data_IF_531842095212
#
_entry.id   IF_531842095212
#
_cell.length_a   1.000
_cell.length_b   1.000
_cell.length_c   1.000
_cell.angle_alpha   90.00
_cell.angle_beta   90.00
_cell.angle_gamma   90.00
#
_symmetry.space_group_name_H-M   'P 1'
#
loop_
_entity.id
_entity.type
_entity.pdbx_description
1 polymer ?
#
# COMPACT_ATOMS: atom_id res chain seq x y z
N UNK A 1 -30.29 -39.41 7.64
CA UNK A 1 -30.17 -37.89 7.02
C UNK A 1 -30.37 -36.75 7.79
N UNK A 2 -28.91 -36.31 8.21
CA UNK A 2 -28.64 -35.35 8.86
C UNK A 2 -27.74 -33.95 7.65
N UNK A 3 -28.23 -32.90 7.73
CA UNK A 3 -28.20 -31.53 7.07
C UNK A 3 -26.91 -31.09 8.11
N UNK A 4 -26.20 -31.34 7.63
CA UNK A 4 -25.37 -30.71 7.77
C UNK A 4 -25.40 -29.35 7.58
N UNK A 5 -25.76 -28.34 8.86
CA UNK A 5 -25.94 -26.80 8.20
C UNK A 5 -24.44 -26.58 8.22
N UNK A 6 -24.13 -25.62 7.10
CA UNK A 6 -23.27 -24.80 6.49
C UNK A 6 -23.27 -23.52 7.87
N UNK A 7 -22.24 -23.59 8.88
CA UNK A 7 -21.75 -22.24 9.48
C UNK A 7 -21.98 -20.81 8.78
N UNK A 8 -23.28 -20.72 8.95
CA UNK A 8 -23.22 -19.11 8.53
C UNK A 8 -22.10 -18.38 9.80
N UNK A 9 -20.92 -17.66 8.91
CA UNK A 9 -20.06 -17.25 9.46
C UNK A 9 -20.69 -15.98 9.77
N UNK A 10 -21.15 -15.46 11.10
CA UNK A 10 -21.65 -14.74 11.39
C UNK A 10 -20.97 -12.94 11.44
N UNK A 11 -21.93 -12.31 10.48
CA UNK A 11 -21.04 -10.65 10.16
C UNK A 11 -21.46 -10.04 11.02
N UNK A 12 -21.42 -10.59 12.43
CA UNK A 12 -21.57 -9.60 13.82
C UNK A 12 -20.94 -8.50 13.69
N UNK A 13 -21.34 -7.58 13.49
CA UNK A 13 -20.03 -6.09 12.79
C UNK A 13 -20.68 -4.60 13.75
N UNK A 14 -21.82 -4.86 14.32
CA UNK A 14 -22.47 -4.18 15.30
C UNK A 14 -21.94 -4.35 16.88
N UNK A 15 -21.37 -4.28 17.80
CA UNK A 15 -21.03 -4.28 19.41
C UNK A 15 -20.85 -4.98 19.65
N UNK A 16 -19.93 -6.05 18.68
CA UNK A 16 -19.34 -7.24 19.49
C UNK A 16 -17.91 -6.64 19.22
N UNK A 17 -17.37 -6.86 20.71
CA UNK A 17 -14.91 -7.25 20.75
C UNK A 17 -14.96 -8.07 20.04
N UNK A 18 -14.02 -7.63 18.97
CA UNK A 18 -13.69 -8.92 18.72
C UNK A 18 -12.16 -9.07 18.85
N UNK A 19 -11.57 -9.81 19.44
CA UNK A 19 -10.87 -10.71 19.90
C UNK A 19 -9.51 -10.56 18.72
N UNK A 20 -9.01 -10.13 18.19
CA UNK A 20 -7.71 -10.10 16.93
C UNK A 20 -6.78 -11.92 17.24
N UNK A 21 -6.43 -12.09 16.87
CA UNK A 21 -5.59 -13.65 17.15
C UNK A 21 -4.25 -12.93 18.32
N UNK A 22 -3.95 -11.67 18.45
CA UNK A 22 -3.39 -11.46 19.72
C UNK A 22 -3.83 -10.42 20.87
N UNK A 23 -5.42 -10.71 21.26
CA UNK A 23 -5.95 -10.14 22.54
C UNK A 23 -5.98 -8.96 22.66
N UNK A 24 -6.01 -7.75 21.73
CA UNK A 24 -6.04 -6.61 21.29
C UNK A 24 -7.59 -6.44 21.41
N UNK A 25 -8.33 -5.82 22.27
CA UNK A 25 -9.56 -5.62 22.28
C UNK A 25 -9.88 -4.29 21.74
N UNK A 26 -10.44 -3.98 20.65
CA UNK A 26 -10.72 -2.62 19.93
C UNK A 26 -11.74 -2.16 20.21
N UNK A 27 -11.72 -1.19 21.10
CA UNK A 27 -13.04 -0.98 21.93
C UNK A 27 -13.44 0.39 21.11
N UNK A 28 -14.11 -0.27 19.92
CA UNK A 28 -14.82 1.00 18.90
C UNK A 28 -16.14 1.45 19.28
N UNK A 29 -16.77 1.15 20.57
CA UNK A 29 -17.51 1.72 20.99
C UNK A 29 -18.57 3.14 21.09
N UNK A 30 -17.53 4.09 20.83
CA UNK A 30 -18.60 5.54 20.54
C UNK A 30 -19.08 5.59 19.30
N UNK A 31 -20.16 5.55 19.23
CA UNK A 31 -21.09 5.71 18.28
C UNK A 31 -20.57 7.15 17.28
N UNK A 32 -20.21 8.47 18.54
CA UNK A 32 -19.66 9.44 18.04
C UNK A 32 -18.36 9.74 17.21
N UNK A 33 -17.22 8.44 17.54
CA UNK A 33 -16.25 8.43 16.67
C UNK A 33 -16.52 8.38 15.68
N UNK A 34 -17.57 7.14 15.84
CA UNK A 34 -18.03 6.60 14.11
C UNK A 34 -18.17 7.72 13.39
N UNK A 35 -19.74 8.24 13.58
CA UNK A 35 -19.96 9.80 13.29
C UNK A 35 -18.91 10.51 12.71
N UNK A 36 -17.83 10.85 13.83
CA UNK A 36 -16.79 11.94 13.54
C UNK A 36 -16.09 11.44 12.42
N UNK A 37 -15.47 10.16 12.18
CA UNK A 37 -14.59 10.27 11.07
C UNK A 37 -15.70 9.72 9.98
N UNK A 38 -16.85 9.81 9.45
CA UNK A 38 -17.79 9.83 8.60
C UNK A 38 -17.90 11.35 7.91
N UNK A 39 -17.91 12.18 9.34
CA UNK A 39 -18.15 13.75 9.04
C UNK A 39 -17.03 14.24 8.24
N UNK A 40 -15.83 14.04 8.75
CA UNK A 40 -14.37 14.11 8.15
C UNK A 40 -14.44 13.53 6.99
N UNK A 41 -14.81 12.29 6.45
CA UNK A 41 -15.01 12.15 5.16
C UNK A 41 -16.01 12.77 3.65
N UNK A 42 -17.02 13.06 4.74
CA UNK A 42 -18.23 14.12 4.17
C UNK A 42 -17.01 15.56 2.69
N UNK A 43 -16.63 15.87 3.37
CA UNK A 43 -15.95 17.09 2.85
C UNK A 43 -15.25 16.73 1.70
N UNK A 44 -14.80 15.42 1.30
CA UNK A 44 -15.05 14.51 0.43
C UNK A 44 -15.70 14.94 -0.91
N UNK A 45 -16.40 14.72 -0.46
CA UNK A 45 -18.31 14.23 -1.37
C UNK A 45 -18.68 15.71 -1.56
N UNK A 46 -18.31 17.02 -0.97
CA UNK A 46 -18.70 18.25 -0.96
C UNK A 46 -19.35 18.61 -2.51
N UNK A 47 -20.12 18.79 -3.20
CA UNK A 47 -20.28 18.97 -4.49
C UNK A 47 -20.37 17.18 -5.69
N UNK A 48 -20.40 16.93 -4.68
CA UNK A 48 -20.37 15.29 -5.91
C UNK A 48 -21.44 14.42 -4.71
N UNK A 49 -22.74 14.93 -5.18
CA UNK A 49 -24.04 14.14 -4.64
C UNK A 49 -23.84 12.71 -5.29
N UNK A 50 -23.93 12.28 -6.63
CA UNK A 50 -23.87 10.99 -7.14
C UNK A 50 -22.59 10.27 -7.00
N UNK A 51 -21.43 10.67 -6.25
CA UNK A 51 -20.11 9.94 -5.49
C UNK A 51 -20.46 9.51 -4.40
N UNK A 52 -21.67 10.49 -3.38
CA UNK A 52 -22.04 10.30 -2.36
C UNK A 52 -22.50 8.79 -2.05
N UNK A 53 -23.41 9.02 -3.25
CA UNK A 53 -24.47 7.64 -3.41
C UNK A 53 -24.18 6.57 -3.61
N UNK A 54 -23.00 6.57 -4.27
CA UNK A 54 -22.28 5.15 -4.86
C UNK A 54 -21.39 4.71 -3.80
N UNK A 55 -21.03 5.59 -3.14
CA UNK A 55 -20.16 5.24 -1.62
C UNK A 55 -20.52 4.36 -0.79
N UNK A 56 -21.84 5.16 -0.82
CA UNK A 56 -22.94 4.30 0.15
C UNK A 56 -23.55 3.18 -0.37
N UNK A 57 -23.96 2.75 -1.31
CA UNK A 57 -24.23 1.92 -2.42
C UNK A 57 -23.28 1.19 -1.80
N UNK A 58 -22.34 1.10 -2.16
CA UNK A 58 -21.27 -0.14 -2.09
C UNK A 58 -21.03 -0.41 -0.46
N UNK A 59 -21.13 0.37 0.65
CA UNK A 59 -20.82 0.11 1.80
C UNK A 59 -22.60 -0.86 2.09
N UNK A 60 -23.74 -0.42 1.69
CA UNK A 60 -25.12 -1.55 1.38
C UNK A 60 -25.29 -2.62 1.27
N UNK A 61 -24.23 -2.47 -0.64
CA UNK A 61 -24.25 -3.81 -0.80
C UNK A 61 -23.20 -5.08 0.13
N UNK A 62 -21.71 -4.64 0.65
CA UNK A 62 -21.36 -4.64 1.01
C UNK A 62 -20.94 -5.31 2.48
N UNK A 63 -22.32 -4.23 3.41
CA UNK A 63 -22.62 -4.80 4.97
C UNK A 63 -23.56 -5.73 4.98
N UNK A 64 -25.05 -5.22 4.37
CA UNK A 64 -26.46 -5.68 4.43
C UNK A 64 -26.54 -6.49 2.97
N UNK A 65 -26.21 -6.71 1.59
CA UNK A 65 -26.25 -7.74 0.81
C UNK A 65 -25.07 -8.91 0.34
N UNK A 66 -24.16 -8.64 1.54
CA UNK A 66 -22.29 -9.44 1.97
C UNK A 66 -22.14 -9.62 0.17
N UNK A 67 -22.13 -8.48 -0.55
CA UNK A 67 -21.43 -8.57 -1.78
C UNK A 67 -20.02 -8.05 -2.14
N UNK A 68 -19.27 -9.05 -2.53
CA UNK A 68 -18.06 -8.02 -2.98
C UNK A 68 -18.16 -6.68 -3.99
N UNK A 69 -17.95 -5.65 -3.16
CA UNK A 69 -17.69 -4.49 -3.96
C UNK A 69 -16.12 -4.26 -4.33
N UNK A 70 -15.87 -4.02 -5.46
CA UNK A 70 -14.78 -2.86 -5.68
C UNK A 70 -15.01 -1.93 -5.51
N UNK A 71 -13.93 -1.19 -4.42
CA UNK A 71 -14.52 0.43 -4.00
C UNK A 71 -12.60 0.89 -4.61
N UNK A 72 -11.45 0.37 -4.72
CA UNK A 72 -10.46 1.55 -4.86
C UNK A 72 -9.25 0.40 -5.65
N UNK A 73 -9.01 1.20 -6.64
CA UNK A 73 -7.77 1.13 -7.30
C UNK A 73 -6.65 1.66 -7.27
N UNK A 74 -5.35 1.06 -7.11
CA UNK A 74 -3.68 1.44 -6.92
C UNK A 74 -3.36 1.27 -8.36
N UNK A 75 -3.71 2.52 -9.30
CA UNK A 75 -2.83 2.52 -10.61
C UNK A 75 -1.66 2.89 -10.65
N UNK A 76 -0.50 2.09 -10.95
CA UNK A 76 0.41 2.68 -11.55
C UNK A 76 0.90 2.85 -12.97
N UNK A 77 0.96 4.46 -13.34
CA UNK A 77 0.87 4.80 -14.60
C UNK A 77 1.89 4.69 -15.56
N UNK A 78 3.41 4.81 -14.78
CA UNK A 78 4.22 5.28 -15.29
C UNK A 78 5.54 4.07 -14.14
N UNK A 79 6.68 3.57 -14.92
CA UNK A 79 8.08 3.12 -13.78
C UNK A 79 8.88 3.73 -13.91
N UNK A 80 8.82 5.55 -14.80
CA UNK A 80 9.92 6.10 -15.33
C UNK A 80 9.99 6.51 -13.52
N UNK A 81 11.26 7.25 -13.47
CA UNK A 81 11.65 7.92 -11.89
C UNK A 81 12.57 8.38 -11.80
N UNK A 82 13.01 9.71 -11.12
CA UNK A 82 14.14 10.25 -11.05
C UNK A 82 14.68 9.63 -9.96
N UNK A 83 14.34 9.39 -8.97
CA UNK A 83 14.85 8.58 -7.53
C UNK A 83 15.02 7.01 -7.94
N UNK A 84 15.79 6.72 -6.71
CA UNK A 84 16.68 5.53 -6.26
C UNK A 84 16.32 5.29 -4.91
N UNK A 85 14.80 5.03 -4.71
CA UNK A 85 15.20 5.07 -2.98
C UNK A 85 14.86 3.73 -2.63
N UNK A 86 15.89 3.87 -1.31
CA UNK A 86 16.24 2.17 -0.88
C UNK A 86 15.03 1.34 -0.15
N UNK A 87 13.66 2.13 0.13
CA UNK A 87 12.87 1.39 0.13
C UNK A 87 11.57 1.59 -0.76
N UNK A 88 11.53 1.46 -1.92
CA UNK A 88 10.65 2.04 -2.80
C UNK A 88 10.03 0.40 -3.73
N UNK A 89 9.19 0.33 -3.05
CA UNK A 89 8.26 -1.23 -3.54
C UNK A 89 8.24 -1.31 -5.07
N UNK A 90 8.48 -0.19 -5.84
CA UNK A 90 8.77 -0.54 -7.51
C UNK A 90 9.88 -0.60 -8.00
N UNK A 91 10.74 -1.13 -7.30
CA UNK A 91 12.13 -1.00 -7.41
C UNK A 91 12.55 -2.12 -8.11
N UNK A 92 11.81 -3.39 -8.22
CA UNK A 92 12.26 -4.29 -9.51
C UNK A 92 11.32 -4.09 -10.70
N UNK A 93 10.45 -3.49 -10.90
CA UNK A 93 9.76 -2.68 -12.35
C UNK A 93 10.79 -1.43 -12.67
N UNK A 94 10.87 -0.53 -12.08
CA UNK A 94 11.69 0.56 -12.14
C UNK A 94 13.22 -0.03 -12.90
N UNK A 95 13.99 -1.64 -12.40
CA UNK A 95 15.01 -2.23 -13.39
C UNK A 95 14.44 -3.45 -14.32
N UNK A 96 13.21 -3.63 -14.57
CA UNK A 96 13.31 -4.25 -15.31
C UNK A 96 14.25 -4.22 -16.70
N UNK A 97 14.76 -4.83 -17.14
CA UNK A 97 15.56 -4.53 -18.48
C UNK A 97 14.65 -4.91 -19.89
N UNK A 98 13.17 -5.01 -19.41
CA UNK A 98 12.36 -5.57 -20.91
C UNK A 98 11.12 -4.33 -20.81
N UNK A 99 11.70 -3.16 -20.68
CA UNK A 99 10.58 -1.97 -20.92
C UNK A 99 9.58 -2.32 -22.05
N UNK A 100 8.51 -2.59 -21.54
CA UNK A 100 7.05 -2.46 -22.25
C UNK A 100 6.56 -1.54 -22.38
N UNK A 101 5.79 -1.10 -23.32
CA UNK A 101 4.73 0.40 -23.48
C UNK A 101 3.52 0.24 -22.28
N UNK A 102 3.95 1.47 -21.40
CA UNK A 102 2.78 1.80 -20.79
C UNK A 102 1.70 1.54 -20.93
N UNK A 103 0.81 1.26 -20.38
CA UNK A 103 -1.08 1.65 -20.69
C UNK A 103 -1.32 3.24 -21.19
N UNK A 104 -2.33 3.19 -22.61
CA UNK A 104 -2.61 4.24 -22.61
C UNK A 104 -3.28 5.00 -21.97
N UNK A 105 -4.00 6.18 -22.93
CA UNK A 105 -4.33 7.08 -21.87
C UNK A 105 -6.24 6.12 -22.29
N UNK A 106 -6.20 5.54 -23.59
CA UNK A 106 -7.74 5.26 -23.94
C UNK A 106 -7.33 3.45 -22.96
N UNK A 107 -6.79 2.98 -22.97
CA UNK A 107 -6.88 1.45 -22.10
C UNK A 107 -6.55 1.85 -21.00
N UNK A 108 -6.61 2.94 -20.27
CA UNK A 108 -6.62 3.47 -18.96
C UNK A 108 -7.99 3.68 -18.87
N UNK A 109 -8.92 4.41 -19.65
CA UNK A 109 -10.12 4.96 -19.49
C UNK A 109 -10.70 3.55 -19.99
N UNK A 110 -11.05 2.83 -20.66
CA UNK A 110 -11.53 1.06 -21.00
C UNK A 110 -11.13 0.49 -19.60
N UNK A 111 -10.02 0.33 -18.92
CA UNK A 111 -10.00 -0.21 -17.57
C UNK A 111 -10.85 0.16 -16.58
N UNK A 112 -10.88 1.78 -16.37
CA UNK A 112 -11.64 2.38 -15.03
C UNK A 112 -12.97 2.51 -15.68
N UNK A 113 -13.83 1.71 -16.77
CA UNK A 113 -14.68 2.08 -17.02
C UNK A 113 -14.92 0.65 -16.69
N UNK A 114 -14.25 -0.57 -16.67
CA UNK A 114 -14.59 -1.82 -16.41
C UNK A 114 -14.97 -1.41 -14.53
N UNK A 115 -13.42 -0.67 -14.06
CA UNK A 115 -13.47 -0.82 -12.56
C UNK A 115 -14.70 -0.20 -11.59
N UNK A 116 -15.04 1.24 -12.22
CA UNK A 116 -16.54 1.63 -11.68
C UNK A 116 -17.94 0.63 -12.33
N UNK A 117 -17.93 0.05 -13.25
CA UNK A 117 -19.21 -1.36 -13.33
C UNK A 117 -18.97 -2.38 -12.04
N UNK A 118 -17.50 -2.69 -11.68
CA UNK A 118 -17.49 -2.82 -10.04
C UNK A 118 -17.96 -2.67 -9.02
N UNK A 119 -18.01 -1.42 -9.30
CA UNK A 119 -17.96 -0.51 -7.52
C UNK A 119 -16.75 0.86 -7.24
N UNK A 120 -15.79 0.60 -8.30
CA UNK A 120 -15.12 1.44 -7.96
C UNK A 120 -15.63 2.89 -7.76
N UNK A 121 -14.97 3.67 -6.54
CA UNK A 121 -15.21 5.22 -6.25
C UNK A 121 -13.70 6.01 -6.00
N UNK A 122 -12.63 5.30 -6.00
CA UNK A 122 -11.59 5.74 -5.77
C UNK A 122 -10.31 5.21 -6.32
N UNK A 123 -9.55 6.44 -7.08
CA UNK A 123 -8.21 5.60 -7.77
C UNK A 123 -6.93 6.81 -6.87
N UNK A 124 -5.91 5.77 -6.64
CA UNK A 124 -4.74 6.45 -6.61
C UNK A 124 -3.68 6.03 -7.62
N UNK A 125 -3.23 7.12 -8.30
CA UNK A 125 -2.19 7.12 -9.04
C UNK A 125 -0.79 7.31 -8.85
N UNK A 126 -0.30 5.86 -9.25
CA UNK A 126 1.36 5.71 -8.77
C UNK A 126 2.08 5.39 -9.90
N UNK A 127 3.19 4.50 -9.05
CA UNK A 127 3.77 4.39 -10.33
C UNK A 127 5.74 4.20 -10.01
N UNK A 128 6.50 4.42 -10.72
CA UNK A 128 7.63 5.38 -10.67
C UNK A 128 7.38 6.75 -9.92
N UNK A 129 7.75 7.75 -10.59
CA UNK A 129 6.79 9.53 -10.33
C UNK A 129 6.05 9.53 -11.67
N UNK A 130 4.89 9.71 -11.15
CA UNK A 130 3.65 10.11 -12.31
C UNK A 130 3.75 11.04 -12.78
N UNK A 131 4.09 12.43 -12.38
CA UNK A 131 4.37 13.43 -12.75
C UNK A 131 5.57 13.52 -13.87
N UNK A 132 6.17 12.64 -13.78
CA UNK A 132 7.39 12.31 -15.35
C UNK A 132 6.34 12.32 -16.57
N UNK A 133 5.43 11.39 -16.59
CA UNK A 133 4.53 11.35 -17.27
C UNK A 133 3.90 12.38 -17.77
N UNK A 134 4.05 12.32 -19.30
CA UNK A 134 4.00 13.70 -20.28
C UNK A 134 2.20 14.04 -20.24
N UNK A 135 1.72 13.04 -20.44
CA UNK A 135 0.02 13.09 -20.63
C UNK A 135 -0.69 12.37 -19.69
N UNK A 136 -0.12 12.95 -17.88
CA UNK A 136 -0.65 12.76 -16.93
C UNK A 136 -1.93 13.62 -16.84
N UNK A 137 -2.04 14.79 -16.92
CA UNK A 137 -3.52 15.35 -17.16
C UNK A 137 -4.42 14.70 -17.57
N UNK A 138 -4.43 13.85 -18.52
CA UNK A 138 -5.57 13.17 -19.83
C UNK A 138 -5.75 11.89 -19.07
N UNK A 139 -4.77 11.48 -18.33
CA UNK A 139 -4.86 10.00 -17.45
C UNK A 139 -6.12 10.63 -16.73
N UNK A 140 -5.67 12.10 -15.58
CA UNK A 140 -6.56 12.18 -14.82
C UNK A 140 -7.98 12.74 -15.31
N UNK A 141 -8.16 13.20 -16.24
CA UNK A 141 -9.49 13.33 -17.12
C UNK A 141 -9.93 11.76 -17.44
N UNK A 142 -9.30 10.93 -17.98
CA UNK A 142 -10.15 9.64 -18.30
C UNK A 142 -10.60 8.70 -17.32
N UNK A 143 -10.01 9.21 -15.84
CA UNK A 143 -10.54 8.81 -14.99
C UNK A 143 -11.40 8.93 -14.13
N UNK A 144 -12.44 10.15 -15.04
CA UNK A 144 -13.66 10.36 -14.48
C UNK A 144 -14.26 11.46 -13.10
N UNK A 145 -13.06 12.58 -13.53
CA UNK A 145 -13.10 12.61 -11.61
C UNK A 145 -14.21 13.40 -10.82
N UNK A 146 -15.12 13.72 -11.83
CA UNK A 146 -16.75 14.22 -11.12
C UNK A 146 -17.42 13.05 -10.73
N UNK A 147 -17.07 11.51 -11.13
CA UNK A 147 -17.22 10.35 -10.38
C UNK A 147 -16.34 9.80 -9.46
N UNK A 148 -15.07 9.92 -9.18
CA UNK A 148 -14.25 9.31 -8.57
C UNK A 148 -13.69 10.38 -7.95
N UNK A 149 -12.92 9.85 -6.82
CA UNK A 149 -12.30 10.37 -6.24
C UNK A 149 -10.41 10.34 -7.02
N UNK A 150 -9.77 10.75 -7.30
CA UNK A 150 -8.53 11.03 -8.10
C UNK A 150 -7.91 11.60 -7.23
N UNK A 151 -6.68 10.55 -6.54
CA UNK A 151 -5.15 11.12 -5.90
C UNK A 151 -3.90 10.60 -7.20
N UNK A 152 -2.94 11.29 -6.48
CA UNK A 152 -1.87 11.16 -6.95
C UNK A 152 -0.52 11.23 -6.32
N UNK A 153 -0.09 10.17 -6.03
CA UNK A 153 1.32 9.55 -5.13
C UNK A 153 2.38 10.37 -5.69
N UNK A 154 2.66 11.27 -5.38
CA UNK A 154 4.27 11.98 -5.90
C UNK A 154 5.38 12.36 -4.92
N UNK A 155 6.54 12.44 -5.24
CA UNK A 155 7.38 12.64 -4.50
C UNK A 155 7.52 14.28 -4.14
N UNK A 156 6.55 14.93 -4.84
CA UNK A 156 6.40 16.40 -5.26
C UNK A 156 7.73 17.33 -6.22
N UNK A 157 8.65 16.62 -6.63
CA UNK A 157 9.83 17.44 -6.95
C UNK A 157 9.49 17.94 -8.54
N UNK A 158 8.38 17.64 -8.93
CA UNK A 158 8.66 17.97 -10.30
C UNK A 158 6.70 18.68 -10.36
N UNK A 159 6.61 18.81 -9.24
CA UNK A 159 5.52 19.88 -9.10
C UNK A 159 5.18 21.06 -9.70
N UNK A 160 5.05 21.60 -10.76
CA UNK A 160 4.89 23.26 -10.29
C UNK A 160 3.56 23.99 -10.45
N UNK A 161 3.29 25.29 -10.34
CA UNK A 161 2.10 25.66 -10.00
C UNK A 161 1.39 25.74 -11.25
N UNK A 162 1.66 25.84 -12.42
CA UNK A 162 1.14 25.55 -13.69
C UNK A 162 0.53 24.04 -13.98
N UNK A 163 1.19 22.52 -13.76
CA UNK A 163 1.03 21.45 -14.01
C UNK A 163 -0.13 21.18 -13.03
N UNK A 164 -0.14 22.04 -11.12
CA UNK A 164 -1.24 21.51 -10.15
C UNK A 164 -2.33 22.18 -11.13
N UNK A 165 -2.07 23.75 -11.30
CA UNK A 165 -3.24 24.68 -12.19
C UNK A 165 -4.34 23.42 -13.03
N UNK A 166 -3.51 23.09 -14.17
CA UNK A 166 -3.97 21.91 -14.92
C UNK A 166 -4.32 20.82 -14.36
N UNK A 167 -3.87 20.27 -13.09
CA UNK A 167 -4.28 18.90 -12.86
C UNK A 167 -5.89 19.26 -11.92
N UNK A 168 -5.60 20.30 -11.32
CA UNK A 168 -6.86 20.39 -10.79
C UNK A 168 -8.03 21.42 -11.48
N UNK A 169 -8.02 21.84 -12.98
CA UNK A 169 -8.82 21.78 -13.99
C UNK A 169 -9.13 20.29 -14.14
N UNK A 170 -8.23 19.43 -14.85
CA UNK A 170 -8.06 17.98 -15.01
C UNK A 170 -9.29 17.25 -13.99
N UNK A 171 -9.69 18.17 -12.78
CA UNK A 171 -10.34 16.96 -11.40
C UNK A 171 -9.69 16.71 -10.73
N UNK A 172 -8.66 16.20 -10.51
CA UNK A 172 -7.83 15.77 -9.01
C UNK A 172 -7.72 16.47 -8.08
N UNK A 173 -8.38 15.33 -7.09
CA UNK A 173 -8.92 15.66 -5.58
C UNK A 173 -7.56 15.96 -4.66
N UNK A 174 -6.88 15.21 -5.01
CA UNK A 174 -5.44 14.98 -3.69
C UNK A 174 -4.09 14.77 -4.03
N UNK A 175 -3.41 15.31 -3.53
CA UNK A 175 -1.82 14.92 -3.86
C UNK A 175 -1.49 14.28 -2.32
N UNK A 176 -0.95 12.73 -2.62
CA UNK A 176 -0.09 11.99 -1.61
C UNK A 176 1.18 12.32 -1.57
N UNK A 177 1.85 12.97 -1.08
CA UNK A 177 3.73 13.81 -1.09
C UNK A 177 3.96 12.76 0.10
N UNK A 178 4.77 12.49 -0.85
CA UNK A 178 5.69 11.52 0.28
C UNK A 178 6.83 12.22 1.19
N UNK A 179 6.51 11.94 2.74
CA UNK A 179 7.44 12.38 3.35
C UNK A 179 8.22 11.43 4.44
N UNK A 180 8.95 11.16 4.72
CA UNK A 180 10.39 9.82 5.38
C UNK A 180 10.61 10.14 6.75
N UNK A 181 10.82 11.54 6.93
CA UNK A 181 11.31 11.99 8.85
C UNK A 181 11.32 13.21 8.40
N UNK A 182 11.01 13.85 9.91
CA UNK A 182 10.79 15.04 10.47
C UNK A 182 12.40 15.89 10.23
N UNK A 183 13.31 15.35 9.85
CA UNK A 183 14.83 15.60 9.74
C UNK A 183 15.40 15.71 8.19
N UNK A 184 15.23 16.68 7.38
CA UNK A 184 15.45 17.20 6.37
C UNK A 184 17.12 16.08 5.86
N UNK A 185 17.83 15.98 6.11
CA UNK A 185 19.08 15.01 5.66
C UNK A 185 18.97 13.51 5.88
N UNK A 186 17.70 12.98 6.74
CA UNK A 186 17.44 11.45 6.64
C UNK A 186 16.18 11.44 5.51
N UNK A 187 15.44 12.57 5.47
CA UNK A 187 14.37 12.24 4.35
C UNK A 187 15.12 12.41 2.70
N UNK A 188 16.57 12.79 2.76
CA UNK A 188 17.01 13.52 1.53
C UNK A 188 17.89 11.85 1.53
N UNK A 189 18.01 11.07 2.51
CA UNK A 189 18.93 10.18 2.57
C UNK A 189 18.03 8.92 1.96
N UNK A 190 16.89 8.99 2.27
CA UNK A 190 15.62 7.86 2.45
C UNK A 190 15.62 7.95 0.14
N UNK A 191 15.53 9.44 0.26
CA UNK A 191 15.39 9.48 -1.16
C UNK A 191 16.63 9.13 -2.38
N UNK A 192 17.49 9.41 -1.63
CA UNK A 192 18.80 9.27 -2.41
C UNK A 192 18.65 11.08 -3.71
N UNK A 193 17.97 12.00 -2.52
CA UNK A 193 18.33 13.36 -3.25
C UNK A 193 18.30 13.88 -2.63
N UNK A 194 19.47 14.88 -2.71
CA UNK A 194 19.75 16.29 -1.74
C UNK A 194 18.59 17.59 -2.00
N UNK A 195 18.05 17.95 -0.84
CA UNK A 195 16.82 19.03 -0.95
C UNK A 195 15.55 18.73 -1.62
N UNK A 196 15.48 17.22 -1.37
CA UNK A 196 14.03 16.68 -1.19
C UNK A 196 13.01 16.72 -0.28
N UNK A 197 13.65 17.00 0.82
CA UNK A 197 13.01 17.40 1.92
C UNK A 197 12.05 18.96 1.59
N UNK A 198 12.92 20.03 0.88
CA UNK A 198 12.33 21.10 1.34
C UNK A 198 11.26 21.48 -0.42
N UNK A 199 11.78 20.29 -1.50
CA UNK A 199 10.63 20.02 -2.35
C UNK A 199 9.20 19.79 -1.95
N UNK A 200 9.06 18.83 -0.84
CA UNK A 200 7.95 18.24 -0.26
C UNK A 200 6.71 19.57 0.28
N UNK A 201 7.53 20.37 0.97
CA UNK A 201 6.80 21.60 1.45
C UNK A 201 6.94 22.96 -0.01
N UNK A 202 7.51 22.94 -0.72
CA UNK A 202 7.24 23.85 -1.81
C UNK A 202 6.06 22.84 -2.54
N UNK A 203 6.08 21.88 -2.40
CA UNK A 203 5.00 20.98 -3.24
C UNK A 203 3.48 21.14 -2.49
N UNK A 204 3.44 21.11 -1.36
CA UNK A 204 1.92 21.72 -0.37
C UNK A 204 1.62 22.70 -0.57
N UNK A 205 2.77 23.92 -0.58
CA UNK A 205 2.34 25.14 -0.81
C UNK A 205 1.58 25.47 -2.13
N UNK A 206 2.01 24.89 -3.12
CA UNK A 206 1.48 24.76 -4.84
C UNK A 206 0.46 24.12 -4.52
N UNK A 207 0.51 22.80 -4.12
CA UNK A 207 -1.21 22.25 -3.97
C UNK A 207 -2.07 23.71 -3.26
N UNK A 208 -1.85 23.81 -2.26
CA UNK A 208 -2.99 24.72 -1.43
C UNK A 208 -3.15 25.78 -2.17
N UNK A 209 -2.14 26.78 -2.79
CA UNK A 209 -2.29 28.09 -3.30
C UNK A 209 -3.49 27.44 -4.62
N UNK A 210 -3.39 26.09 -5.40
CA UNK A 210 -4.38 26.05 -6.53
C UNK A 210 -5.90 25.42 -6.02
N UNK A 211 -5.99 25.05 -4.57
CA UNK A 211 -7.51 24.20 -3.76
C UNK A 211 -7.13 22.73 -4.33
N UNK A 212 -5.58 22.31 -3.86
CA UNK A 212 -5.91 20.52 -4.48
C UNK A 212 -5.54 20.40 -2.90
N UNK A 213 -6.06 18.87 -2.57
CA UNK A 213 -5.94 18.81 -1.16
C UNK A 213 -4.52 17.69 -0.99
N UNK A 214 -4.06 17.96 0.17
CA UNK A 214 -2.53 17.30 0.68
C UNK A 214 -2.36 16.61 1.36
N UNK A 215 -2.37 15.25 1.25
CA UNK A 215 -2.37 14.12 2.42
C UNK A 215 -0.61 14.31 2.46
N UNK A 216 0.41 13.52 3.54
CA UNK A 216 1.60 13.76 3.78
C UNK A 216 1.61 12.19 3.95
N UNK A 217 2.67 11.69 3.32
CA UNK A 217 2.94 9.85 3.74
C UNK A 217 3.82 9.77 4.01
N UNK A 218 4.08 8.36 5.16
CA UNK A 218 5.63 7.86 5.42
C UNK A 218 5.16 6.30 5.76
N UNK A 219 6.46 5.99 5.67
CA UNK A 219 6.47 4.07 6.13
C UNK A 219 6.88 4.15 7.24
N UNK A 220 5.74 2.98 7.93
CA UNK A 220 6.53 2.87 9.68
C UNK A 220 7.29 1.31 9.55
N UNK A 221 8.35 1.70 9.91
CA UNK A 221 9.19 0.25 10.54
C UNK A 221 9.92 -0.04 11.45
N UNK A 222 10.24 -0.69 12.37
CA UNK A 222 10.71 -1.24 13.44
C UNK A 222 11.50 -0.41 13.91
N UNK A 223 12.45 0.91 12.89
CA UNK A 223 13.44 1.59 13.48
C UNK A 223 12.92 2.79 13.74
N UNK A 224 11.60 3.40 13.24
CA UNK A 224 10.78 4.56 13.86
C UNK A 224 10.10 4.50 14.48
N UNK A 225 9.28 3.31 14.29
CA UNK A 225 8.44 3.00 15.61
C UNK A 225 7.96 3.72 17.27
N UNK A 226 9.08 3.58 17.86
CA UNK A 226 9.77 3.44 18.62
C UNK A 226 10.35 4.56 19.31
N UNK A 227 10.50 5.77 18.14
CA UNK A 227 11.12 6.94 18.21
C UNK A 227 10.15 8.28 17.93
N UNK A 228 10.82 9.57 18.50
CA UNK A 228 10.08 10.63 18.00
C UNK A 228 9.56 11.02 16.16
N UNK A 229 9.99 9.93 15.56
CA UNK A 229 10.30 10.89 14.33
C UNK A 229 8.53 10.60 13.48
N UNK A 230 7.87 10.28 14.27
CA UNK A 230 5.87 9.74 13.91
C UNK A 230 5.43 11.05 14.41
N UNK A 231 5.78 11.34 16.02
CA UNK A 231 4.97 12.31 16.19
C UNK A 231 5.23 13.64 15.90
N UNK A 232 6.95 13.63 15.69
CA UNK A 232 7.24 14.85 14.98
C UNK A 232 6.59 15.14 13.75
N UNK A 233 6.52 14.19 12.78
CA UNK A 233 6.07 13.89 11.10
C UNK A 233 4.22 14.39 11.86
N UNK A 234 3.74 14.15 12.51
CA UNK A 234 2.03 14.39 12.95
C UNK A 234 2.15 15.82 13.38
N UNK A 235 3.30 16.65 13.97
CA UNK A 235 3.27 17.63 14.08
C UNK A 235 3.24 18.93 12.84
N UNK A 236 4.57 18.00 12.51
CA UNK A 236 4.66 18.90 10.72
C UNK A 236 3.33 18.63 10.00
N UNK A 237 2.44 17.82 9.99
CA UNK A 237 1.21 17.37 9.77
C UNK A 237 0.25 18.37 9.69
N UNK A 238 0.38 18.37 10.95
CA UNK A 238 -0.84 19.71 11.89
C UNK A 238 0.14 21.02 11.79
N UNK A 239 0.83 21.68 11.25
CA UNK A 239 1.37 22.72 10.83
C UNK A 239 1.06 23.18 9.97
N UNK A 240 0.86 22.13 8.94
CA UNK A 240 0.41 21.91 7.52
C UNK A 240 -0.81 21.98 7.61
N UNK A 241 -1.55 22.05 8.12
CA UNK A 241 -3.40 21.91 7.86
C UNK A 241 -3.80 20.76 7.00
N UNK A 242 -2.81 18.85 7.25
CA UNK A 242 -2.93 18.38 6.33
C UNK A 242 -2.91 17.26 7.38
N UNK A 243 -3.03 15.91 6.67
CA UNK A 243 -2.94 14.95 7.66
C UNK A 243 -1.42 13.67 6.71
N UNK A 244 -1.58 12.98 8.06
CA UNK A 244 0.18 12.06 7.96
C UNK A 244 -0.54 10.66 7.37
N UNK A 245 -0.21 10.04 6.28
CA UNK A 245 -0.64 8.43 6.02
C UNK A 245 0.52 8.08 6.40
N UNK A 246 -0.22 6.69 7.47
CA UNK A 246 1.23 5.59 7.75
C UNK A 246 0.77 4.84 7.31
N UNK A 247 1.67 4.26 6.17
CA UNK A 247 2.04 2.87 5.71
C UNK A 247 3.12 2.22 6.32
N UNK A 248 2.51 0.72 6.83
CA UNK A 248 3.53 -0.46 7.41
C UNK A 248 4.14 -1.02 6.29
N UNK A 249 5.54 -0.84 6.66
CA UNK A 249 6.66 -1.54 5.78
C UNK A 249 6.12 -3.29 6.03
N UNK A 250 6.86 -3.40 4.76
CA UNK A 250 6.49 -4.84 4.32
C UNK A 250 7.46 -5.49 3.17
N UNK A 251 7.79 -7.02 2.96
CA UNK A 251 8.57 -7.64 2.47
C UNK A 251 8.14 -7.12 0.50
N UNK A 252 8.42 -5.86 0.35
CA UNK A 252 8.54 -5.57 -1.28
C UNK A 252 9.61 -4.77 -2.01
N UNK A 253 10.25 -4.94 -3.32
CA UNK A 253 10.50 -3.64 -4.27
C UNK A 253 11.96 -4.02 -3.24
N UNK A 254 12.46 -2.75 -2.93
CA UNK A 254 14.13 -2.72 -2.08
C UNK A 254 14.38 -3.04 -0.37
N UNK A 255 12.98 -3.42 -0.05
CA UNK A 255 13.09 -3.70 1.45
C UNK A 255 12.69 -5.43 1.37
N UNK A 256 12.73 -6.18 0.36
CA UNK A 256 12.38 -7.73 -0.14
C UNK A 256 13.18 -8.36 1.26
N UNK A 257 14.01 -8.28 1.16
CA UNK A 257 15.09 -9.19 2.11
C UNK A 257 15.50 -8.49 3.12
N UNK A 258 14.84 -7.48 3.72
CA UNK A 258 15.60 -6.66 5.01
C UNK A 258 14.01 -6.77 6.27
N UNK A 259 14.06 -7.80 6.66
CA UNK A 259 13.08 -8.40 7.57
C UNK A 259 13.55 -7.46 9.11
N UNK A 260 14.43 -6.99 9.44
CA UNK A 260 14.50 -5.97 10.17
C UNK A 260 13.69 -4.30 10.50
N UNK A 261 13.38 -4.28 9.32
CA UNK A 261 12.87 -3.41 8.92
C UNK A 261 11.48 -3.47 9.01
N UNK A 262 10.62 -4.56 9.40
CA UNK A 262 9.29 -5.37 9.57
C UNK A 262 8.77 -5.02 11.28
N UNK A 263 8.02 -4.10 11.24
CA UNK A 263 7.12 -3.80 12.61
C UNK A 263 6.46 -5.18 13.14
N UNK A 264 7.14 -5.76 14.64
CA UNK A 264 6.61 -6.79 14.94
C UNK A 264 5.19 -6.22 15.66
N UNK A 265 4.44 -7.49 15.64
CA UNK A 265 3.06 -7.65 15.76
C UNK A 265 2.52 -6.63 16.97
N UNK A 266 3.42 -6.90 18.58
CA UNK A 266 3.13 -5.72 19.46
C UNK A 266 3.30 -4.23 19.63
N UNK A 267 4.45 -4.13 18.80
CA UNK A 267 4.79 -2.63 18.29
C UNK A 267 3.51 -1.86 16.92
N UNK A 268 2.86 -2.92 16.43
CA UNK A 268 1.87 -2.61 15.52
C UNK A 268 1.04 -2.18 16.07
N UNK A 269 0.77 -3.22 17.35
CA UNK A 269 -0.42 -3.03 17.96
C UNK A 269 -0.59 -1.66 19.31
N UNK A 270 0.31 -1.12 19.52
CA UNK A 270 0.86 -0.16 20.27
C UNK A 270 0.74 1.06 19.46
N UNK A 271 1.41 1.16 17.91
CA UNK A 271 1.57 2.19 17.50
C UNK A 271 -0.10 2.54 17.08
N UNK A 272 -0.73 1.29 16.38
CA UNK A 272 -2.38 1.73 16.18
C UNK A 272 -2.77 2.24 17.07
N UNK A 273 -3.16 1.75 18.65
CA UNK A 273 -3.78 2.15 19.60
C UNK A 273 -3.44 3.53 19.81
N UNK A 274 -1.99 4.12 19.90
CA UNK A 274 -1.55 5.26 20.37
C UNK A 274 -2.11 6.34 19.44
N UNK A 275 -1.22 5.89 18.04
CA UNK A 275 -1.49 7.04 16.90
C UNK A 275 -3.01 7.29 16.20
N UNK A 276 -3.78 6.36 16.03
CA UNK A 276 -4.90 6.32 15.45
C UNK A 276 -6.16 7.16 15.59
N UNK A 277 -5.78 7.43 17.17
CA UNK A 277 -6.32 8.53 17.66
C UNK A 277 -6.12 10.44 17.77
N UNK A 278 -4.77 10.21 17.05
CA UNK A 278 -4.24 11.41 16.59
C UNK A 278 -5.37 12.39 15.43
N UNK A 279 -6.00 13.30 15.60
CA UNK A 279 -6.67 13.76 14.73
C UNK A 279 -6.06 13.96 13.06
N UNK A 280 -5.03 14.12 13.20
CA UNK A 280 -3.96 14.17 11.76
C UNK A 280 -3.64 13.15 11.25
N UNK A 281 -3.82 11.78 12.28
CA UNK A 281 -3.31 10.32 11.63
C UNK A 281 -4.27 9.84 10.61
N UNK A 282 -3.61 9.24 9.36
CA UNK A 282 -4.58 7.96 8.75
C UNK A 282 -3.62 7.13 8.63
N UNK A 283 -4.65 5.76 8.16
CA UNK A 283 -4.11 4.72 8.07
C UNK A 283 -4.33 4.19 6.39
N UNK A 284 -3.35 3.41 6.26
CA UNK A 284 -3.73 3.46 4.63
C UNK A 284 -4.98 2.99 4.18
N UNK A 285 -6.10 2.92 5.08
CA UNK A 285 -7.49 2.00 5.09
C UNK A 285 -8.84 3.06 4.45
N UNK A 286 -8.47 3.85 4.51
CA UNK A 286 -9.26 5.17 4.87
C UNK A 286 -10.76 5.24 4.18
N UNK A 287 -10.88 4.63 3.17
CA UNK A 287 -12.29 3.92 2.64
C UNK A 287 -12.55 2.97 2.28
N UNK A 288 -12.34 2.20 3.58
CA UNK A 288 -13.02 0.83 3.05
C UNK A 288 -14.59 0.72 3.74
N UNK A 289 -14.70 0.01 2.99
CA UNK A 289 -17.08 -0.29 3.10
C UNK A 289 -16.83 -0.76 4.64
N UNK A 290 -15.87 -1.83 4.81
CA UNK A 290 -15.93 -2.43 6.33
C UNK A 290 -16.23 -1.71 7.10
N UNK A 291 -15.58 -0.03 7.22
CA UNK A 291 -15.80 0.70 8.24
C UNK A 291 -14.90 0.58 9.74
N UNK A 292 -13.78 -0.79 9.62
CA UNK A 292 -12.75 -1.00 10.61
C UNK A 292 -11.62 -0.72 10.31
N UNK A 293 -10.86 0.50 10.99
CA UNK A 293 -9.15 0.15 10.58
C UNK A 293 -8.91 -1.10 10.90
N UNK A 294 -7.50 -1.46 10.48
CA UNK A 294 -6.90 -2.69 10.70
C UNK A 294 -7.18 -3.72 9.90
N UNK A 295 -8.71 -3.72 9.31
CA UNK A 295 -8.88 -4.91 7.99
C UNK A 295 -8.24 -4.77 7.00
N UNK A 296 -7.30 -6.10 6.99
CA UNK A 296 -6.36 -6.17 5.34
C UNK A 296 -7.66 -6.35 4.14
N UNK A 297 -7.19 -4.85 3.30
CA UNK A 297 -8.05 -4.96 2.15
C UNK A 297 -7.39 -6.09 0.86
N UNK A 298 -6.41 -6.68 0.67
CA UNK A 298 -5.88 -7.09 -0.21
C UNK A 298 -6.74 -8.49 -0.30
N UNK A 299 -7.44 -7.83 -2.24
CA UNK A 299 -8.17 -8.81 -2.89
C UNK A 299 -9.59 -8.61 -2.50
N UNK A 300 -9.79 -7.41 -1.45
CA UNK A 300 -11.29 -7.71 -1.30
C UNK A 300 -12.45 -6.68 -1.46
N UNK A 301 -11.76 -5.37 -1.41
CA UNK A 301 -12.45 -3.64 -1.58
C UNK A 301 -11.71 -3.28 -2.34
N UNK A 302 -10.11 -3.83 -3.07
CA UNK A 302 -8.74 -2.91 -3.57
C UNK A 302 -7.99 -3.81 -4.16
N UNK A 303 -7.66 -3.41 -5.70
CA UNK A 303 -6.90 -4.00 -6.20
C UNK A 303 -5.97 -2.88 -6.60
N UNK A 304 -5.00 -3.70 -7.43
CA UNK A 304 -3.80 -3.04 -7.52
C UNK A 304 -3.29 -3.09 -9.38
N UNK A 305 -3.35 -2.34 -10.36
CA UNK A 305 -2.87 -2.47 -11.71
C UNK A 305 -1.62 -1.84 -11.75
N UNK A 306 -0.25 -2.57 -12.81
CA UNK A 306 0.37 -2.17 -13.38
C UNK A 306 0.68 -1.23 -14.13
N UNK A 307 1.66 -0.02 -14.37
CA UNK A 307 2.15 0.05 -15.73
C UNK A 307 1.16 -0.80 -16.89
N UNK A 308 1.49 -1.79 -17.26
CA UNK A 308 1.64 -1.97 -18.15
C UNK A 308 0.37 -3.34 -18.34
N UNK A 309 -0.64 -3.48 -17.02
CA UNK A 309 -2.06 -3.76 -16.92
C UNK A 309 -1.98 -5.16 -16.26
N UNK A 310 -1.08 -5.77 -16.02
CA UNK A 310 -0.88 -6.64 -14.81
C UNK A 310 -1.78 -6.46 -13.39
N UNK A 311 -2.91 -7.62 -13.44
CA UNK A 311 -4.00 -6.75 -11.75
C UNK A 311 -3.51 -7.83 -10.84
N UNK A 312 -3.27 -7.18 -9.65
CA UNK A 312 -2.32 -8.00 -8.49
C UNK A 312 -3.43 -7.38 -7.41
N UNK A 313 -3.28 -8.29 -5.99
CA UNK A 313 -4.09 -7.86 -4.41
C UNK A 313 -4.21 -7.19 -4.24
N UNK A 314 -2.60 -6.68 -3.41
CA UNK A 314 -1.46 -5.67 -2.99
C UNK A 314 -0.27 -4.77 -3.42
N UNK A 315 -0.18 -3.43 -3.40
CA UNK A 315 0.67 -3.22 -3.67
C UNK A 315 2.49 -3.81 -3.23
N UNK A 316 2.41 -4.34 -2.33
CA UNK A 316 3.30 -5.45 -1.87
C UNK A 316 3.32 -7.07 -2.06
N UNK A 317 2.12 -7.13 -2.83
CA UNK A 317 2.03 -8.70 -3.06
C UNK A 317 1.70 -8.42 -4.04
N UNK A 318 2.89 -8.78 -5.02
CA UNK A 318 2.87 -8.40 -6.67
C UNK A 318 2.44 -9.97 -7.53
N UNK A 319 1.37 -10.94 -6.94
CA UNK A 319 0.91 -11.97 -7.70
C UNK A 319 0.36 -11.75 -8.18
N UNK A 320 0.16 -11.74 -10.05
CA UNK A 320 -0.70 -11.20 -10.59
C UNK A 320 -1.59 -12.33 -11.06
N UNK A 321 -3.08 -12.34 -10.85
CA UNK A 321 -4.38 -13.25 -11.45
C UNK A 321 -4.84 -12.88 -12.67
N UNK A 322 -3.89 -11.60 -13.42
CA UNK A 322 -4.06 -12.06 -14.91
C UNK A 322 -4.03 -10.18 -15.44
N UNK A 323 -3.87 -10.46 -16.71
CA UNK A 323 -3.60 -9.11 -17.36
C UNK A 323 -4.62 -8.34 -18.21
N UNK A 324 -4.73 -7.00 -18.43
CA UNK A 324 -6.27 -6.75 -18.90
C UNK A 324 -6.13 -6.35 -20.50
N UNK A 325 -5.27 -6.99 -20.86
CA UNK A 325 -4.66 -7.43 -22.47
C UNK A 325 -5.59 -9.01 -23.25
N UNK A 326 -5.50 -9.75 -21.92
CA UNK A 326 -6.26 -11.13 -22.06
C UNK A 326 -7.49 -11.01 -21.76
N UNK A 327 -7.93 -10.56 -20.30
CA UNK A 327 -8.58 -10.95 -19.72
C UNK A 327 -9.94 -9.80 -19.49
N UNK A 328 -10.65 -9.31 -18.85
CA UNK A 328 -11.90 -8.64 -18.88
C UNK A 328 -11.17 -8.45 -16.75
N UNK A 329 -11.17 -7.24 -16.54
CA UNK A 329 -11.02 -6.65 -14.92
C UNK A 329 -12.22 -7.66 -14.41
N UNK A 330 -13.34 -7.60 -14.52
CA UNK A 330 -14.00 -8.64 -14.04
C UNK A 330 -14.20 -9.83 -13.61
N UNK A 331 -13.50 -10.40 -14.74
CA UNK A 331 -12.76 -12.15 -14.78
C UNK A 331 -11.88 -12.35 -13.99
N UNK A 332 -11.17 -11.32 -13.81
CA UNK A 332 -9.86 -11.39 -13.13
C UNK A 332 -10.03 -10.57 -11.44
N UNK A 333 -10.92 -10.15 -11.13
CA UNK A 333 -11.88 -9.63 -10.03
C UNK A 333 -12.70 -10.62 -9.46
N UNK A 334 -13.61 -11.63 -10.30
CA UNK A 334 -13.81 -12.65 -9.50
C UNK A 334 -13.02 -13.88 -9.15
N UNK A 335 -12.07 -14.21 -10.57
CA UNK A 335 -10.87 -14.89 -9.72
C UNK A 335 -10.38 -14.56 -8.20
N UNK A 336 -9.80 -13.62 -8.25
CA UNK A 336 -9.40 -12.84 -7.03
C UNK A 336 -10.26 -13.33 -5.56
N UNK A 337 -11.61 -13.29 -6.00
CA UNK A 337 -12.59 -13.19 -4.57
C UNK A 337 -12.93 -14.53 -4.88
N UNK A 338 -12.62 -15.64 -5.47
CA UNK A 338 -12.49 -17.33 -5.10
C UNK A 338 -11.45 -17.86 -4.14
N UNK A 339 -10.05 -16.71 -4.49
CA UNK A 339 -8.93 -17.63 -3.73
C UNK A 339 -9.18 -17.29 -2.50
N UNK A 340 -8.63 -18.54 -1.93
CA UNK A 340 -9.20 -18.98 -0.57
C UNK A 340 -8.42 -17.98 0.65
N UNK A 341 -7.04 -17.40 0.38
CA UNK A 341 -6.83 -16.78 1.19
C UNK A 341 -7.45 -15.03 1.53
N UNK A 342 -8.53 -14.91 0.07
CA UNK A 342 -9.17 -13.74 0.20
C UNK A 342 -10.59 -13.81 0.62
N UNK A 343 -10.87 -14.78 1.12
CA UNK A 343 -12.44 -15.46 1.85
C UNK A 343 -12.21 -14.90 3.16
N UNK A 344 -12.96 -14.74 3.93
CA UNK A 344 -13.50 -14.10 5.16
C UNK A 344 -12.34 -12.88 5.58
N UNK A 345 -12.48 -12.47 6.47
CA UNK A 345 -12.13 -10.99 7.13
C UNK A 345 -11.43 -11.49 7.84
N UNK A 346 -9.83 -10.60 8.11
CA UNK A 346 -8.35 -10.97 8.94
C UNK A 346 -8.55 -9.11 9.42
N UNK A 347 -8.54 -8.81 10.52
CA UNK A 347 -7.78 -7.58 11.67
C UNK A 347 -6.23 -7.58 10.88
N UNK A 348 -5.86 -8.20 11.17
CA UNK A 348 -4.17 -8.49 10.62
C UNK A 348 -3.49 -8.27 9.59
N UNK A 349 -2.66 -8.26 8.98
CA UNK A 349 -1.78 -7.45 7.96
C UNK A 349 -1.79 -9.46 7.64
N UNK A 350 -2.14 -9.58 6.69
CA UNK A 350 -2.42 -11.44 5.91
C UNK A 350 -0.57 -11.40 5.51
N UNK A 351 0.24 -10.78 4.94
CA UNK A 351 1.42 -10.56 4.70
C UNK A 351 2.59 -10.70 5.53
N UNK A 352 1.80 -10.45 6.52
CA UNK A 352 2.85 -10.29 7.36
C UNK A 352 2.41 -11.02 9.18
N UNK A 353 1.06 -11.39 9.19
CA UNK A 353 0.50 -12.20 10.56
C UNK A 353 -0.42 -13.64 10.40
N UNK A 354 -0.20 -13.81 8.50
CA UNK A 354 -0.40 -14.75 8.25
C UNK A 354 0.61 -15.88 7.84
N UNK A 355 1.07 -16.88 8.84
CA UNK A 355 2.44 -17.33 8.86
C UNK A 355 1.98 -18.43 7.46
N UNK A 356 0.91 -18.84 7.56
CA UNK A 356 0.82 -20.06 6.14
C UNK A 356 1.22 -19.07 4.61
N UNK A 357 0.10 -18.03 4.91
CA UNK A 357 0.15 -17.06 3.68
C UNK A 357 1.43 -16.28 3.19
N UNK A 358 2.41 -15.94 4.78
CA UNK A 358 3.61 -15.35 3.89
C UNK A 358 4.52 -16.61 3.45
N UNK A 359 4.80 -18.18 4.42
CA UNK A 359 5.29 -19.02 3.81
C UNK A 359 5.48 -19.36 2.65
N UNK A 360 3.89 -19.76 2.09
CA UNK A 360 3.46 -20.43 0.81
C UNK A 360 3.69 -18.91 -0.25
N UNK A 361 3.51 -17.86 0.13
CA UNK A 361 3.48 -17.13 -1.39
C UNK A 361 4.20 -15.51 -1.03
N UNK A 362 4.57 -15.28 0.15
CA UNK A 362 5.49 -14.19 -0.17
C UNK A 362 6.94 -14.65 0.19
N UNK A 363 7.21 -15.46 0.52
CA UNK A 363 8.49 -15.50 0.23
C UNK A 363 9.26 -16.10 -0.96
N UNK A 364 8.50 -15.96 -1.90
CA UNK A 364 8.42 -16.79 -3.12
C UNK A 364 8.50 -15.22 -4.01
N UNK A 365 7.32 -14.59 -3.76
CA UNK A 365 7.83 -13.15 -4.06
C UNK A 365 8.81 -12.62 -3.98
N UNK A 366 9.06 -12.52 -2.56
CA UNK A 366 10.39 -11.60 -2.20
C UNK A 366 11.51 -11.93 -3.14
N UNK A 367 12.04 -13.51 -2.89
CA UNK A 367 12.91 -14.16 -3.47
C UNK A 367 13.29 -14.03 -5.29
N UNK A 368 12.08 -14.01 -6.11
CA UNK A 368 11.82 -13.90 -7.06
C UNK A 368 12.89 -12.47 -7.74
N UNK A 369 13.25 -12.30 -8.57
CA UNK A 369 14.27 -11.58 -9.27
C UNK A 369 13.26 -10.52 -10.39
N UNK A 370 12.00 -11.02 -10.89
CA UNK A 370 11.31 -10.32 -11.55
C UNK A 370 10.56 -9.39 -10.67
N UNK A 371 9.39 -8.64 -11.75
CA UNK A 371 8.98 -7.28 -10.04
C UNK A 371 7.66 -8.39 -9.97
N UNK A 372 6.82 -9.67 -10.50
CA UNK A 372 5.76 -10.23 -10.12
C UNK A 372 6.12 -11.90 -10.37
N UNK A 373 4.75 -12.19 -9.68
CA UNK A 373 4.95 -13.92 -10.51
C UNK A 373 3.58 -13.68 -10.50
N UNK A 374 2.82 -14.74 -12.21
CA UNK A 374 1.47 -14.82 -11.86
C UNK A 374 1.02 -16.11 -10.99
N UNK A 375 -0.22 -16.09 -10.64
CA UNK A 375 -0.19 -16.70 -9.81
C UNK A 375 -0.33 -18.38 -10.15
N UNK A 376 -0.32 -18.76 -11.11
CA UNK A 376 -0.67 -20.26 -11.66
C UNK A 376 1.18 -20.83 -11.64
N UNK A 377 2.05 -19.79 -11.65
CA UNK A 377 3.78 -20.02 -11.52
C UNK A 377 3.91 -20.40 -10.05
N UNK A 378 2.94 -19.11 -9.21
CA UNK A 378 3.26 -19.63 -7.50
C UNK A 378 3.00 -20.97 -7.27
N UNK A 379 1.78 -21.22 -7.85
CA UNK A 379 1.21 -22.67 -7.17
C UNK A 379 1.84 -23.43 -7.81
N UNK A 380 2.53 -23.79 -8.96
CA UNK A 380 3.28 -24.64 -9.81
C UNK A 380 4.01 -25.19 -8.70
N UNK A 381 5.12 -23.93 -7.73
CA UNK A 381 6.39 -24.16 -6.87
C UNK A 381 5.72 -24.61 -5.99
N UNK A 382 5.03 -24.02 -5.43
CA UNK A 382 3.78 -24.64 -3.65
C UNK A 382 4.04 -26.15 -4.26
N UNK A 383 3.43 -26.79 -4.91
CA UNK A 383 3.22 -28.12 -5.59
C UNK A 383 4.34 -28.93 -5.64
N UNK A 384 5.37 -28.56 -6.30
CA UNK A 384 6.73 -28.99 -6.11
C UNK A 384 7.11 -29.27 -4.92
N UNK A 385 7.32 -28.30 -4.49
CA UNK A 385 8.12 -28.05 -3.16
C UNK A 385 7.25 -29.29 -2.24
N UNK A 386 5.80 -29.71 -1.93
CA UNK A 386 4.92 -30.04 -1.73
C UNK A 386 5.05 -31.88 -1.98
N UNK A 387 5.97 -31.88 -2.60
CA UNK A 387 5.81 -33.47 -3.89
C UNK A 387 7.74 -34.00 -3.34
N UNK A 388 8.21 -33.07 -3.26
CA UNK A 388 9.50 -33.19 -3.20
C UNK A 388 10.17 -33.12 -1.52
N UNK A 389 9.53 -33.39 -0.70
CA UNK A 389 9.64 -33.60 0.98
C UNK A 389 10.57 -32.46 1.51
N UNK A 390 11.29 -31.62 0.30
CA UNK A 390 12.14 -30.77 0.84
C UNK A 390 11.57 -29.71 1.52
N UNK A 391 12.74 -29.73 2.80
CA UNK A 391 12.24 -28.63 3.70
C UNK A 391 11.99 -27.14 3.12
N UNK A 392 11.17 -26.45 3.49
CA UNK A 392 10.72 -24.97 2.49
C UNK A 392 12.12 -24.36 3.09
N UNK A 393 12.50 -23.15 2.38
CA UNK A 393 13.35 -21.87 2.81
C UNK A 393 12.82 -21.59 4.32
N UNK A 394 14.19 -21.72 4.92
CA UNK A 394 14.50 -20.77 6.40
C UNK A 394 13.62 -20.08 6.02
N UNK A 395 12.22 -19.45 7.04
CA UNK A 395 11.94 -18.53 7.03
C UNK A 395 12.90 -17.94 8.23
N UNK A 396 13.67 -16.76 7.92
CA UNK A 396 14.57 -16.24 9.27
C UNK A 396 13.18 -15.86 10.07
N UNK A 397 12.85 -16.60 11.20
CA UNK A 397 12.17 -16.41 12.37
C UNK A 397 12.83 -15.62 13.59
N UNK A 398 13.52 -15.21 13.54
CA UNK A 398 14.46 -14.56 14.90
C UNK A 398 14.98 -12.98 13.56
N UNK A 399 14.26 -11.95 14.13
CA UNK A 399 14.86 -10.68 13.51
C UNK A 399 16.67 -10.63 13.99
N UNK A 400 17.98 -9.96 13.44
CA UNK A 400 18.70 -9.21 14.08
C UNK A 400 18.82 -8.74 14.68
N UNK A 401 19.41 -9.20 15.94
CA UNK A 401 19.59 -8.28 16.65
C UNK A 401 20.70 -7.13 16.48
N UNK A 402 20.58 -6.02 16.19
CA UNK A 402 21.74 -4.78 15.95
C UNK A 402 21.27 -3.74 17.21
N UNK A 403 22.87 -3.26 17.39
CA UNK A 403 22.80 -2.00 18.47
C UNK A 403 22.24 -1.06 18.25
N UNK A 404 22.58 0.26 18.90
CA UNK A 404 21.90 1.41 19.49
C UNK A 404 21.65 2.29 17.71
N UNK A 405 23.39 1.94 16.96
CA UNK A 405 23.75 2.44 15.92
C UNK A 405 23.50 1.93 14.54
N UNK A 406 22.46 0.37 15.16
CA UNK A 406 22.19 -0.22 13.69
C UNK A 406 23.00 -1.44 13.19
N UNK A 407 24.01 -1.41 13.93
CA UNK A 407 25.08 -2.67 13.98
C UNK A 407 24.52 -4.17 14.02
N UNK A 408 24.67 -5.00 13.20
CA UNK A 408 24.57 -6.34 14.00
C UNK A 408 25.43 -7.20 14.72
N UNK A 409 24.48 -7.64 16.05
CA UNK A 409 25.16 -7.75 17.36
C UNK A 409 25.31 -9.36 17.15
N UNK A 410 24.15 -10.05 16.57
CA UNK A 410 24.36 -11.43 16.32
C UNK A 410 23.44 -11.91 15.45
N UNK A 411 23.90 -12.47 14.52
CA UNK A 411 23.36 -13.92 13.28
C UNK A 411 24.21 -14.08 12.85
N UNK A 412 24.12 -16.12 13.14
CA UNK A 412 24.66 -16.89 12.14
C UNK A 412 24.22 -17.04 11.06
N UNK A 413 25.07 -16.16 10.13
CA UNK A 413 25.09 -16.52 8.83
C UNK A 413 26.40 -15.98 8.56
N UNK A 414 27.17 -17.96 7.34
CA UNK A 414 28.41 -16.99 6.74
C UNK A 414 28.03 -16.90 5.61
N UNK A 415 28.68 -15.12 5.36
CA UNK A 415 28.25 -14.41 4.53
C UNK A 415 29.70 -13.21 4.64
N UNK A 416 30.44 -13.58 3.90
CA UNK A 416 31.98 -12.43 3.94
C UNK A 416 31.01 -10.79 3.23
N UNK A 417 31.00 -9.88 4.17
CA UNK A 417 30.52 -8.80 2.93
C UNK A 417 32.09 -7.70 3.10
N UNK A 418 32.39 -7.83 1.90
CA UNK A 418 33.59 -6.97 1.86
C UNK A 418 32.87 -5.65 1.69
N UNK A 419 33.14 -4.43 2.01
CA UNK A 419 33.10 -3.17 1.60
C UNK A 419 34.52 -3.16 0.94
N UNK A 420 34.68 -2.30 0.21
CA UNK A 420 35.68 -1.84 -0.19
C UNK A 420 36.88 -1.43 0.19
N UNK A 421 37.97 -2.12 0.17
CA UNK A 421 39.27 -1.43 0.94
C UNK A 421 39.97 -2.27 0.61
N UNK A 422 40.89 -2.97 0.34
CA UNK A 422 41.88 -4.21 0.72
C UNK A 422 43.37 -3.63 1.02
N UNK A 423 43.48 -3.10 1.99
CA UNK A 423 44.90 -3.19 2.31
C UNK A 423 45.59 -4.31 2.84
N UNK A 424 46.69 -5.09 2.47
CA UNK A 424 47.52 -6.14 2.40
C UNK A 424 47.74 -6.92 4.09
N UNK A 425 47.08 -7.44 4.14
CA UNK A 425 47.29 -8.40 5.50
C UNK A 425 46.30 -9.08 6.06
N UNK A 426 46.11 -10.47 5.69
CA UNK A 426 45.66 -11.35 6.87
C UNK A 426 46.27 -13.31 6.04
N UNK A 427 46.93 -13.28 6.89
CA UNK A 427 47.61 -14.51 6.94
C UNK A 427 46.56 -15.72 7.38
N UNK A 428 46.13 -16.55 6.42
CA UNK A 428 45.30 -17.67 6.92
C UNK A 428 47.02 -18.36 7.44
N UNK A 429 46.79 -19.01 9.09
CA UNK A 429 46.96 -20.64 9.04
C UNK A 429 46.35 -20.82 9.80
N UNK A 430 45.89 -22.34 9.38
CA UNK A 430 45.09 -23.29 9.77
C UNK A 430 44.31 -23.38 10.35
#
# INVERSE_FOLDING_TARGET
MALVAKGKERWDYFGSEVEDAGGVRWNYNSGLASLKHYWQHLTFFKGRPFMMWRYFLGYFKTRVLKQRVLRSVELAVTYDCNLRCDKCFALKWLNEENKRDYMTVDQIKKMWDQAYKLGAVHVNITGGEPLMRRDIVDVVKALKPKRTLVSIVTTGIFLTEEKARELKKAGLNTFQISLDSSIAVEHDKYRGYKGSYEKVFRAVEIARKVGINVILSTVITHQNVKTPAIPNMLDIAEKNDTFLLLNIAGRSGGWSKKDYLLVEKEERNKFVTEFCKHPRARISQMFNFYGKPGICNMGKDKLNISAYGEVYPCTYVAMVFGRLKDRSLKDIWDQMNEFKYFKGFTTSCRRVDDEEFAKKYISKLAMHDKPYMNLEDVEAQIKEEERSDKPTTKVMTKLPVVDDNGLLISGEGNGCYTHGGCGSDCGCEE
#
